data_IF_463532602868
#
_entry.id   IF_463532602868
#
_cell.length_a   1.000
_cell.length_b   1.000
_cell.length_c   1.000
_cell.angle_alpha   90.00
_cell.angle_beta   90.00
_cell.angle_gamma   90.00
#
_symmetry.space_group_name_H-M   'P 1'
#
loop_
_entity.id
_entity.type
_entity.pdbx_description
1 polymer ?
#
# COMPACT_ATOMS: atom_id res chain seq x y z
N UNK A 1 -12.42 -5.96 14.01
CA UNK A 1 -11.57 -4.47 13.79
C UNK A 1 -11.62 -3.86 12.71
N UNK A 2 -11.22 -2.70 13.08
CA UNK A 2 -11.69 -1.73 12.32
C UNK A 2 -10.73 -1.88 11.03
N UNK A 3 -9.72 -2.11 10.87
CA UNK A 3 -8.68 -2.87 9.76
C UNK A 3 -8.77 -3.84 9.08
N UNK A 4 -10.27 -4.68 9.43
CA UNK A 4 -10.20 -5.87 8.60
C UNK A 4 -11.58 -4.96 7.81
N UNK A 5 -12.11 -4.53 8.62
CA UNK A 5 -13.33 -4.17 7.71
C UNK A 5 -12.73 -2.70 6.34
N UNK A 6 -12.02 -2.02 6.77
CA UNK A 6 -11.01 -1.24 5.83
C UNK A 6 -10.67 -2.16 4.51
N UNK A 7 -9.67 -3.72 5.08
CA UNK A 7 -9.32 -4.34 4.08
C UNK A 7 -10.73 -4.68 3.14
N UNK A 8 -11.64 -5.40 3.69
CA UNK A 8 -12.87 -6.02 2.89
C UNK A 8 -13.86 -4.70 1.69
N UNK A 9 -13.29 -3.55 2.43
CA UNK A 9 -13.64 -2.22 1.64
C UNK A 9 -12.54 -2.18 0.74
N UNK A 10 -11.34 -2.23 0.71
CA UNK A 10 -10.30 -1.90 -0.80
C UNK A 10 -10.96 -3.49 -1.35
N UNK A 11 -11.02 -4.75 -0.99
CA UNK A 11 -11.69 -5.56 -1.58
C UNK A 11 -13.19 -5.16 -2.68
N UNK A 12 -13.96 -5.07 -2.06
CA UNK A 12 -15.29 -4.35 -2.65
C UNK A 12 -14.85 -3.36 -3.92
N UNK A 13 -13.95 -2.23 -3.37
CA UNK A 13 -13.66 -1.56 -4.63
C UNK A 13 -12.68 -1.90 -5.81
N UNK A 14 -12.26 -2.91 -5.66
CA UNK A 14 -11.56 -3.95 -6.54
C UNK A 14 -12.32 -4.70 -7.47
N UNK A 15 -13.49 -5.11 -7.17
CA UNK A 15 -14.34 -5.80 -7.66
C UNK A 15 -15.43 -5.28 -8.44
N UNK A 16 -15.86 -3.82 -8.03
CA UNK A 16 -16.50 -2.84 -8.37
C UNK A 16 -15.23 -2.12 -9.88
N UNK A 17 -14.23 -1.88 -9.48
CA UNK A 17 -12.97 -1.52 -10.49
C UNK A 17 -13.52 -2.73 -11.98
N UNK A 18 -12.97 -3.92 -11.54
CA UNK A 18 -13.07 -5.29 -12.19
C UNK A 18 -14.92 -5.15 -13.15
N UNK A 19 -15.80 -5.08 -12.23
CA UNK A 19 -17.35 -4.92 -13.03
C UNK A 19 -17.26 -3.62 -14.24
N UNK A 20 -16.44 -2.48 -13.51
CA UNK A 20 -17.08 -1.47 -14.28
C UNK A 20 -15.73 -1.75 -15.92
N UNK A 21 -14.85 -2.31 -15.81
CA UNK A 21 -14.41 -2.71 -17.29
C UNK A 21 -15.08 -3.80 -18.22
N UNK A 22 -16.04 -4.60 -17.63
CA UNK A 22 -16.68 -5.15 -17.82
C UNK A 22 -17.81 -4.37 -18.47
N UNK A 23 -18.38 -3.48 -18.16
CA UNK A 23 -19.66 -2.84 -18.60
C UNK A 23 -19.26 -1.73 -19.21
N UNK A 24 -17.47 -1.45 -19.50
CA UNK A 24 -17.41 0.34 -20.04
C UNK A 24 -17.42 1.29 -19.54
N UNK A 25 -17.94 1.34 -18.25
CA UNK A 25 -18.66 2.04 -17.60
C UNK A 25 -17.71 2.99 -16.58
N UNK A 26 -17.18 3.92 -16.95
CA UNK A 26 -15.98 5.13 -16.80
C UNK A 26 -16.57 5.25 -15.61
N UNK A 27 -17.42 6.18 -15.02
CA UNK A 27 -18.07 6.65 -13.76
C UNK A 27 -18.33 5.41 -12.65
N UNK A 28 -18.44 4.37 -12.94
CA UNK A 28 -18.39 3.27 -12.18
C UNK A 28 -16.89 2.59 -11.56
N UNK A 29 -15.75 3.12 -12.82
CA UNK A 29 -14.28 2.93 -12.28
C UNK A 29 -13.74 4.36 -11.82
N UNK A 30 -14.14 4.99 -11.30
CA UNK A 30 -13.87 5.93 -10.61
C UNK A 30 -14.53 6.02 -9.21
N UNK A 31 -15.82 5.80 -8.78
CA UNK A 31 -16.40 4.80 -7.90
C UNK A 31 -15.57 3.95 -7.12
N UNK A 32 -15.22 2.59 -7.98
CA UNK A 32 -14.00 1.80 -7.39
C UNK A 32 -13.08 2.10 -7.29
N UNK A 33 -12.26 2.67 -7.76
CA UNK A 33 -11.13 3.39 -7.50
C UNK A 33 -10.91 4.15 -6.07
N UNK A 34 -12.22 4.88 -5.95
CA UNK A 34 -12.48 5.76 -4.91
C UNK A 34 -12.30 4.91 -3.43
N UNK A 35 -13.14 3.78 -3.52
CA UNK A 35 -13.58 2.67 -2.61
C UNK A 35 -12.30 1.96 -2.27
N UNK A 36 -11.32 1.66 -3.60
CA UNK A 36 -10.05 1.24 -3.54
C UNK A 36 -9.08 1.81 -2.38
N UNK A 37 -9.38 3.31 -2.84
CA UNK A 37 -8.19 4.49 -2.29
C UNK A 37 -8.22 4.01 -0.80
N UNK A 38 -9.51 3.85 -0.13
CA UNK A 38 -9.85 3.73 0.64
C UNK A 38 -9.55 2.21 1.73
N UNK A 39 -9.60 1.57 1.13
CA UNK A 39 -9.22 0.22 1.24
C UNK A 39 -7.10 0.25 1.36
N UNK A 40 -6.68 1.24 0.54
CA UNK A 40 -5.67 1.39 0.81
C UNK A 40 -4.80 2.08 2.10
N UNK A 41 -5.53 2.55 2.76
CA UNK A 41 -5.44 3.22 4.32
C UNK A 41 -4.86 2.00 5.14
N UNK A 42 -5.83 1.04 4.76
CA UNK A 42 -5.15 0.07 6.11
C UNK A 42 -3.79 -0.20 5.80
N UNK A 43 -3.32 -0.58 4.23
CA UNK A 43 -2.27 -1.38 4.03
C UNK A 43 -1.00 -0.09 4.87
N UNK A 44 -1.28 1.06 4.76
CA UNK A 44 -0.34 1.53 5.33
C UNK A 44 -0.39 1.74 7.16
N UNK A 45 -1.86 2.13 7.81
CA UNK A 45 -2.10 1.97 8.83
C UNK A 45 -1.29 0.26 9.17
N UNK A 46 -1.58 -0.85 8.58
CA UNK A 46 -1.05 -1.85 9.34
C UNK A 46 0.57 -1.84 9.73
N UNK A 47 1.54 -1.00 8.60
CA UNK A 47 2.69 -1.06 8.86
C UNK A 47 3.37 -0.41 9.97
N UNK A 48 2.74 0.59 10.63
CA UNK A 48 2.77 0.97 12.06
C UNK A 48 1.89 0.50 13.14
N UNK A 49 1.08 -0.38 12.52
CA UNK A 49 0.31 -1.79 13.68
C UNK A 49 1.58 -2.52 14.09
N UNK A 50 2.19 -3.15 13.22
CA UNK A 50 3.44 -3.71 13.32
C UNK A 50 4.18 -3.40 14.48
N UNK A 51 4.69 -1.91 14.58
CA UNK A 51 5.40 -1.32 15.37
C UNK A 51 4.83 -1.57 16.95
N UNK A 52 3.86 -1.30 17.01
CA UNK A 52 2.76 -1.65 18.63
C UNK A 52 2.97 -2.83 19.21
N UNK A 53 3.02 -4.51 18.25
CA UNK A 53 2.85 -5.62 18.54
C UNK A 53 4.62 -6.43 19.31
N UNK A 54 5.51 -5.44 18.73
CA UNK A 54 6.77 -5.38 20.01
C UNK A 54 7.15 -4.47 20.80
N UNK A 55 8.33 -5.08 21.86
CA UNK A 55 8.96 -3.91 22.63
C UNK A 55 9.79 -3.01 22.44
N UNK A 56 10.10 -2.01 22.67
CA UNK A 56 10.56 -0.41 22.46
C UNK A 56 11.13 -0.25 21.66
N UNK A 57 11.84 -1.27 22.04
CA UNK A 57 13.76 -1.25 21.22
C UNK A 57 13.62 -1.85 20.19
N UNK A 58 12.03 -2.60 19.59
CA UNK A 58 12.20 -3.53 18.40
C UNK A 58 11.00 -2.58 17.73
N UNK A 59 10.50 -1.56 17.83
CA UNK A 59 9.56 -0.78 17.11
C UNK A 59 10.19 -0.53 15.80
N UNK A 60 11.30 0.21 15.54
CA UNK A 60 11.96 0.63 14.19
C UNK A 60 12.52 -1.18 13.41
N UNK A 61 12.75 -2.05 14.05
CA UNK A 61 13.05 -3.11 13.44
C UNK A 61 11.60 -3.86 12.04
N UNK A 62 10.78 -3.93 13.36
CA UNK A 62 9.08 -4.18 13.18
C UNK A 62 9.06 -3.41 11.65
N UNK A 63 8.94 -1.79 12.07
CA UNK A 63 8.48 -1.28 10.84
C UNK A 63 9.40 -1.69 9.83
N UNK A 64 10.57 -1.43 9.96
CA UNK A 64 11.44 -1.66 8.62
C UNK A 64 11.25 -2.89 7.89
N UNK A 65 10.96 -3.96 8.54
CA UNK A 65 10.79 -5.68 8.25
C UNK A 65 9.19 -5.89 7.44
N UNK A 66 8.43 -4.65 8.34
CA UNK A 66 7.17 -4.73 7.49
C UNK A 66 7.08 -3.79 5.98
N UNK A 67 7.82 -2.98 6.29
CA UNK A 67 7.87 -2.46 4.92
C UNK A 67 8.95 -2.85 3.97
N UNK A 68 9.87 -4.38 4.31
CA UNK A 68 10.46 -4.64 3.60
C UNK A 68 9.95 -5.89 2.88
N UNK A 69 9.18 -6.63 3.43
CA UNK A 69 8.34 -7.71 3.22
C UNK A 69 7.21 -7.49 2.16
N UNK A 70 6.54 -5.67 2.00
CA UNK A 70 5.92 -5.42 1.51
C UNK A 70 6.46 -5.36 -0.45
N UNK A 71 7.82 -5.52 -0.27
CA UNK A 71 8.54 -5.48 -1.81
C UNK A 71 7.78 -6.23 -2.40
N UNK A 72 7.95 -7.74 -1.78
CA UNK A 72 7.32 -9.26 -2.76
C UNK A 72 6.33 -8.73 -3.36
N UNK A 73 5.04 -8.28 -2.69
CA UNK A 73 4.22 -7.77 -3.12
C UNK A 73 4.05 -6.28 -5.13
N UNK A 74 4.54 -5.88 -4.21
CA UNK A 74 5.46 -4.41 -4.78
C UNK A 74 6.03 -4.94 -6.48
N UNK A 75 6.89 -6.15 -6.28
CA UNK A 75 7.23 -6.41 -7.30
C UNK A 75 6.93 -7.56 -7.96
N UNK A 76 6.35 -8.28 -7.52
CA UNK A 76 5.86 -9.32 -8.18
C UNK A 76 4.32 -9.10 -8.68
N UNK A 77 3.36 -7.87 -7.67
CA UNK A 77 2.38 -7.75 -8.73
C UNK A 77 2.14 -7.30 -9.86
N UNK A 78 3.05 -6.37 -10.08
CA UNK A 78 3.25 -5.84 -11.55
C UNK A 78 3.68 -6.26 -12.34
N UNK A 79 4.52 -7.53 -12.25
CA UNK A 79 5.46 -8.36 -12.82
C UNK A 79 3.99 -9.57 -13.12
N UNK A 80 3.03 -9.95 -12.72
CA UNK A 80 1.98 -10.97 -12.94
C UNK A 80 0.93 -9.96 -13.34
N UNK A 81 0.62 -9.03 -13.34
CA UNK A 81 -0.28 -8.46 -14.37
C UNK A 81 0.35 -8.08 -15.79
N UNK A 82 1.56 -7.62 -15.82
CA UNK A 82 1.97 -7.57 -17.34
C UNK A 82 2.36 -9.07 -17.98
N UNK A 83 2.57 -10.30 -17.17
CA UNK A 83 2.26 -11.31 -17.93
C UNK A 83 1.12 -12.02 -18.00
N UNK A 84 0.07 -11.55 -17.64
CA UNK A 84 -1.42 -11.83 -17.72
C UNK A 84 -2.29 -11.29 -18.13
N UNK A 85 -1.88 -9.96 -19.04
CA UNK A 85 -2.32 -9.26 -19.06
C UNK A 85 -3.02 -9.21 -21.01
N UNK A 86 -2.19 -9.49 -21.95
CA UNK A 86 -2.71 -10.67 -23.08
C UNK A 86 -3.23 -11.28 -22.53
N UNK A 87 -3.84 -12.57 -21.64
CA UNK A 87 -4.40 -12.98 -22.05
C UNK A 87 -6.19 -12.90 -21.26
N UNK A 88 -5.87 -12.25 -20.73
CA UNK A 88 -7.40 -11.50 -20.09
C UNK A 88 -7.34 -10.36 -21.13
N UNK A 89 -6.85 -9.98 -22.22
CA UNK A 89 -7.21 -8.67 -22.88
C UNK A 89 -8.41 -9.50 -23.74
N UNK A 90 -7.11 -11.09 -24.43
CA UNK A 90 -8.05 -11.75 -25.14
C UNK A 90 -9.72 -12.34 -24.73
N UNK A 91 -9.41 -12.56 -23.64
CA UNK A 91 -10.67 -13.15 -22.68
C UNK A 91 -12.04 -12.21 -22.84
N UNK A 92 -11.14 -10.78 -22.20
CA UNK A 92 -12.36 -9.64 -21.32
C UNK A 92 -12.40 -8.86 -22.47
N UNK A 93 -11.32 -7.99 -23.00
CA UNK A 93 -11.33 -7.42 -24.12
C UNK A 93 -10.65 -5.66 -22.90
N UNK A 94 -10.13 -6.60 -21.90
CA UNK A 94 -8.94 -5.29 -21.42
C UNK A 94 -7.97 -6.14 -20.81
N UNK A 95 -7.06 -4.97 -20.61
CA UNK A 95 -5.56 -5.57 -20.08
C UNK A 95 -5.36 -5.22 -18.63
N UNK A 96 -5.97 -4.56 -18.39
CA UNK A 96 -5.71 -4.01 -16.97
C UNK A 96 -7.04 -4.91 -16.23
N UNK A 97 -7.76 -5.62 -16.36
CA UNK A 97 -9.05 -6.75 -15.69
C UNK A 97 -8.13 -7.41 -14.81
N UNK A 98 -6.93 -7.68 -15.10
CA UNK A 98 -6.24 -8.83 -14.24
C UNK A 98 -5.54 -8.00 -13.26
N UNK A 99 -5.26 -6.54 -13.13
CA UNK A 99 -4.89 -6.21 -12.26
C UNK A 99 -5.31 -5.59 -10.91
N UNK A 100 -7.28 -5.76 -11.70
CA UNK A 100 -7.99 -5.42 -10.52
C UNK A 100 -8.53 -6.84 -9.89
N UNK A 101 -8.13 -8.22 -10.31
CA UNK A 101 -8.94 -8.96 -9.66
C UNK A 101 -7.39 -9.72 -8.70
N UNK A 102 -5.93 -9.39 -9.07
CA UNK A 102 -5.07 -9.83 -8.30
C UNK A 102 -5.36 -8.32 -7.00
N UNK A 103 -5.23 -7.29 -7.22
CA UNK A 103 -5.54 -6.72 -5.95
C UNK A 103 -6.74 -6.96 -5.14
N UNK A 104 -8.06 -7.59 -5.73
CA UNK A 104 -9.41 -8.05 -5.26
C UNK A 104 -8.72 -8.92 -3.73
N UNK A 105 -7.78 -9.72 -4.39
CA UNK A 105 -7.54 -11.33 -4.30
C UNK A 105 -6.87 -10.39 -3.36
N UNK A 106 -5.81 -9.87 -3.63
CA UNK A 106 -4.84 -9.63 -2.34
C UNK A 106 -5.46 -8.44 -1.06
N UNK A 107 -6.59 -7.70 -1.30
CA UNK A 107 -7.17 -7.18 -0.18
C UNK A 107 -8.10 -8.30 0.45
N UNK A 108 -8.96 -8.86 0.10
CA UNK A 108 -9.69 -9.76 0.43
C UNK A 108 -8.43 -11.17 1.31
N UNK A 109 -7.39 -11.87 0.47
CA UNK A 109 -6.50 -12.51 1.60
C UNK A 109 -6.30 -11.49 2.55
N UNK A 110 -6.12 -10.08 3.05
CA UNK A 110 -5.11 -9.79 3.99
C UNK A 110 -6.48 -9.64 4.85
N UNK A 111 -7.57 -9.16 4.42
CA UNK A 111 -8.82 -9.14 5.08
C UNK A 111 -8.84 -10.34 5.73
N UNK A 112 -8.78 -11.72 5.64
CA UNK A 112 -9.51 -12.94 6.00
C UNK A 112 -7.99 -13.07 7.44
N UNK A 113 -6.76 -13.08 7.00
CA UNK A 113 -5.27 -12.75 7.51
C UNK A 113 -5.53 -12.15 8.81
N UNK A 114 -5.97 -10.59 8.86
CA UNK A 114 -6.06 -9.94 10.07
C UNK A 114 -7.58 -10.49 10.88
N UNK A 115 -8.55 -11.31 10.21
CA UNK A 115 -9.77 -11.46 11.37
C UNK A 115 -9.13 -13.02 11.90
N UNK A 116 -8.18 -13.87 11.48
CA UNK A 116 -7.65 -14.85 11.76
C UNK A 116 -6.90 -14.69 12.93
N UNK A 117 -5.92 -13.59 12.85
CA UNK A 117 -5.15 -13.31 13.71
C UNK A 117 -6.06 -12.20 15.16
N UNK A 118 -6.82 -11.57 14.72
CA UNK A 118 -7.43 -10.95 15.57
C UNK A 118 -8.64 -11.75 16.73
N UNK A 119 -8.91 -12.75 15.89
CA UNK A 119 -9.51 -13.79 16.86
C UNK A 119 -8.92 -14.81 17.67
N UNK A 120 -7.51 -14.95 17.42
CA UNK A 120 -6.16 -15.64 18.04
C UNK A 120 -6.17 -14.88 19.28
N UNK A 121 -5.75 -13.89 19.34
CA UNK A 121 -5.16 -12.91 20.06
C UNK A 121 -5.65 -11.87 20.55
N UNK A 122 -6.10 -11.49 21.84
CA UNK A 122 -7.13 -10.31 22.31
C UNK A 122 -5.63 -9.21 22.18
N UNK A 123 -5.07 -9.62 22.41
CA UNK A 123 -3.71 -8.26 22.55
C UNK A 123 -3.38 -7.50 21.22
N UNK A 124 -3.82 -8.14 20.39
CA UNK A 124 -3.50 -7.55 18.71
C UNK A 124 -4.77 -6.44 18.49
N UNK A 125 -6.29 -6.27 19.63
CA UNK A 125 -6.87 -5.19 19.95
C UNK A 125 -5.41 -4.39 19.27
N UNK A 126 -5.51 -3.37 18.84
CA UNK A 126 -4.88 -1.50 18.96
C UNK A 126 -5.18 -1.27 20.22
N UNK A 127 -4.71 -0.83 20.99
CA UNK A 127 -5.12 -0.16 22.69
C UNK A 127 -5.66 1.59 21.91
N UNK A 128 -7.27 1.45 21.91
CA UNK A 128 -8.36 2.43 21.47
C UNK A 128 -7.10 3.38 21.86
N UNK A 129 -7.07 4.18 21.44
CA UNK A 129 -6.24 5.62 21.27
C UNK A 129 -6.44 6.23 22.81
N UNK A 130 -6.40 5.93 23.52
CA UNK A 130 -6.19 6.62 24.95
C UNK A 130 -5.97 8.02 24.53
N UNK A 131 -6.91 8.68 24.80
CA UNK A 131 -7.20 10.21 24.78
C UNK A 131 -6.67 10.82 26.17
N UNK A 132 -5.39 10.51 25.99
CA UNK A 132 -3.94 11.66 26.08
C UNK A 132 -5.34 12.63 25.91
N UNK A 133 -5.55 13.52 26.78
CA UNK A 133 -6.09 14.86 26.41
C UNK A 133 -4.71 15.13 26.37
N UNK A 134 -4.27 15.26 25.02
CA UNK A 134 -2.98 16.23 24.92
C UNK A 134 -3.37 17.91 24.72
N UNK A 135 -2.86 18.39 25.84
CA UNK A 135 -2.67 19.90 26.22
C UNK A 135 -2.37 20.44 24.45
N UNK A 136 -3.07 21.42 24.32
CA UNK A 136 -2.88 21.64 22.43
C UNK A 136 -2.95 21.48 21.53
N UNK A 137 -4.61 21.52 20.85
CA UNK A 137 -4.39 21.59 19.34
C UNK A 137 -3.92 22.31 18.40
N UNK A 138 -2.82 22.44 18.55
CA UNK A 138 -1.84 22.98 17.67
C UNK A 138 -0.77 22.19 17.73
N UNK A 139 -0.73 21.89 16.43
CA UNK A 139 0.57 21.36 15.78
C UNK A 139 1.53 22.05 16.26
N UNK A 140 2.54 21.72 15.95
CA UNK A 140 4.13 22.43 16.81
C UNK A 140 4.61 23.13 14.99
N UNK A 141 4.94 23.80 15.41
CA UNK A 141 5.93 24.74 13.86
C UNK A 141 6.53 23.92 13.14
N UNK A 142 6.93 22.56 13.73
CA UNK A 142 7.75 22.16 13.17
C UNK A 142 7.42 21.01 12.61
N UNK A 143 6.24 20.19 13.49
CA UNK A 143 5.36 19.43 12.63
C UNK A 143 4.90 19.85 11.73
N UNK A 144 4.76 21.16 11.06
CA UNK A 144 3.77 21.53 10.01
C UNK A 144 4.22 21.74 8.90
N UNK A 145 6.01 22.41 9.17
CA UNK A 145 7.06 22.02 8.00
C UNK A 145 7.20 21.09 7.65
N UNK A 146 7.44 19.56 8.40
CA UNK A 146 7.47 18.43 7.83
C UNK A 146 6.69 17.51 7.00
N UNK A 147 5.25 18.08 7.78
CA UNK A 147 4.16 18.08 7.06
C UNK A 147 4.32 18.23 5.92
N UNK A 148 4.22 19.50 5.23
CA UNK A 148 4.81 20.14 4.36
C UNK A 148 5.73 19.51 3.24
N UNK A 149 6.77 19.24 3.53
CA UNK A 149 7.73 18.24 2.92
C UNK A 149 7.28 16.91 2.72
N UNK A 150 6.58 16.20 3.56
CA UNK A 150 6.23 14.84 3.03
C UNK A 150 5.02 14.90 1.95
N UNK A 151 3.91 16.05 2.34
CA UNK A 151 3.23 16.35 0.92
C UNK A 151 3.92 16.21 -0.34
N UNK A 152 4.64 17.78 -0.20
CA UNK A 152 5.52 17.82 -1.34
C UNK A 152 6.01 16.62 -2.15
N UNK A 153 6.80 16.25 -0.99
CA UNK A 153 7.64 15.20 -1.34
C UNK A 153 6.61 13.45 -2.25
N UNK A 154 5.96 13.12 -1.22
CA UNK A 154 4.87 12.52 -2.08
C UNK A 154 4.19 12.78 -3.15
N UNK A 155 3.63 14.14 -3.64
CA UNK A 155 3.09 14.76 -5.26
C UNK A 155 4.18 14.90 -5.93
N UNK A 156 5.30 14.63 -6.12
CA UNK A 156 6.04 14.36 -6.49
C UNK A 156 6.63 13.18 -7.59
N UNK A 157 6.46 12.60 -6.11
CA UNK A 157 6.56 10.85 -6.45
C UNK A 157 5.14 10.51 -7.04
N UNK A 158 3.83 10.91 -7.32
CA UNK A 158 2.70 10.23 -7.41
C UNK A 158 2.91 10.72 -9.13
N UNK A 159 3.45 12.29 -8.96
CA UNK A 159 3.30 12.48 -10.74
C UNK A 159 4.05 11.74 -11.64
N UNK A 160 5.71 11.45 -10.89
CA UNK A 160 6.67 10.49 -11.69
C UNK A 160 6.13 9.30 -12.34
N UNK A 161 5.11 8.60 -11.25
CA UNK A 161 4.99 7.06 -11.13
C UNK A 161 3.74 7.29 -12.04
N UNK A 162 2.74 8.35 -12.09
CA UNK A 162 1.44 8.33 -13.11
C UNK A 162 2.12 8.37 -14.63
N UNK A 163 3.03 9.43 -14.55
CA UNK A 163 3.31 9.50 -15.88
C UNK A 163 4.27 8.76 -16.63
N UNK A 164 4.79 8.44 -15.67
CA UNK A 164 6.09 6.57 -16.28
C UNK A 164 5.03 5.56 -16.77
N UNK A 165 3.97 5.16 -16.93
CA UNK A 165 3.06 4.12 -17.54
C UNK A 165 2.47 4.90 -18.39
N UNK A 166 2.17 5.98 -18.67
CA UNK A 166 1.33 6.82 -20.05
C UNK A 166 2.64 6.86 -21.06
N UNK A 167 3.83 7.52 -20.54
CA UNK A 167 4.72 7.94 -21.51
C UNK A 167 5.22 6.02 -22.37
N UNK A 168 4.97 5.42 -21.50
CA UNK A 168 6.09 4.07 -21.76
C UNK A 168 5.04 3.58 -22.80
N UNK A 169 3.50 3.60 -22.45
CA UNK A 169 2.26 3.41 -23.88
C UNK A 169 2.48 4.37 -25.01
N UNK A 170 3.27 5.48 -24.44
CA UNK A 170 2.59 6.50 -25.87
C UNK A 170 4.16 6.11 -27.07
N UNK A 171 5.15 5.68 -26.38
CA UNK A 171 6.01 5.01 -27.10
C UNK A 171 6.23 3.61 -27.78
N UNK A 172 4.86 3.22 -27.52
CA UNK A 172 4.51 2.14 -28.10
C UNK A 172 4.63 0.36 -27.27
N UNK A 173 5.11 0.70 -26.51
CA UNK A 173 5.95 -0.38 -25.14
C UNK A 173 4.37 -0.93 -24.77
N UNK A 174 4.95 -2.31 -24.47
CA UNK A 174 3.45 -3.13 -23.73
C UNK A 174 3.75 -2.95 -22.22
N UNK A 175 2.24 -3.07 -21.56
CA UNK A 175 2.13 -3.56 -20.19
C UNK A 175 3.35 -4.21 -19.45
N UNK A 176 4.08 -5.06 -20.15
CA UNK A 176 4.91 -6.17 -19.56
C UNK A 176 6.18 -5.06 -18.74
N UNK A 177 6.22 -3.90 -20.00
CA UNK A 177 7.55 -3.04 -19.46
C UNK A 177 7.57 -2.25 -18.70
N UNK A 178 6.12 -1.81 -19.01
CA UNK A 178 5.55 -1.10 -17.63
C UNK A 178 5.59 -1.76 -16.06
N UNK A 179 4.98 -3.23 -16.45
CA UNK A 179 4.97 -3.62 -15.00
C UNK A 179 6.38 -3.87 -14.33
N UNK A 180 7.67 -4.16 -15.35
CA UNK A 180 8.56 -4.79 -15.18
C UNK A 180 9.63 -3.32 -14.54
N UNK A 181 9.37 -2.20 -15.33
CA UNK A 181 9.87 -1.21 -14.45
C UNK A 181 9.10 -0.47 -13.18
N UNK A 182 8.35 -0.76 -13.05
CA UNK A 182 7.39 -0.17 -11.64
C UNK A 182 7.92 -1.28 -10.68
N UNK A 183 8.14 -2.24 -10.93
CA UNK A 183 8.92 -3.32 -10.20
C UNK A 183 10.11 -3.00 -9.54
N UNK A 184 11.03 -2.61 -10.70
CA UNK A 184 12.39 -2.58 -10.62
C UNK A 184 12.61 -0.93 -9.25
N UNK A 185 12.09 0.38 -10.07
CA UNK A 185 11.08 1.28 -9.16
C UNK A 185 11.10 0.49 -7.59
N UNK A 186 9.95 0.32 -7.86
CA UNK A 186 9.53 0.04 -6.25
C UNK A 186 10.46 -0.99 -5.35
N UNK A 187 11.02 -1.63 -6.09
CA UNK A 187 12.35 -2.25 -5.29
C UNK A 187 13.45 -1.34 -4.82
N UNK A 188 13.88 -0.64 -5.31
CA UNK A 188 14.85 0.22 -5.10
C UNK A 188 14.72 1.38 -3.94
N UNK A 189 13.18 1.66 -4.04
CA UNK A 189 12.48 2.27 -2.72
C UNK A 189 12.44 1.67 -1.62
N UNK A 190 12.53 0.33 -1.27
CA UNK A 190 12.51 -0.78 -0.34
C UNK A 190 13.17 -1.45 0.07
N UNK A 191 14.23 -2.32 -0.93
CA UNK A 191 15.11 -3.07 -0.47
C UNK A 191 15.82 -2.66 0.43
N UNK A 192 16.11 -1.24 0.92
CA UNK A 192 17.32 -1.07 2.17
C UNK A 192 16.68 -0.78 3.17
N UNK A 193 15.38 -1.00 3.18
CA UNK A 193 14.69 -0.45 4.42
C UNK A 193 15.25 -0.99 5.89
N UNK A 194 15.38 -2.72 5.71
CA UNK A 194 16.35 -3.09 6.99
C UNK A 194 17.65 -2.92 7.12
N UNK A 195 18.63 -2.33 6.27
CA UNK A 195 19.76 -1.12 6.47
C UNK A 195 18.99 -0.46 7.31
N UNK A 196 18.37 0.49 6.46
CA UNK A 196 18.13 1.66 7.39
C UNK A 196 17.30 1.78 8.82
N UNK A 197 16.22 0.59 9.06
CA UNK A 197 16.08 0.70 10.14
C UNK A 197 17.23 -0.20 11.42
N UNK A 198 18.20 -0.28 11.42
CA UNK A 198 19.55 -1.55 11.29
C UNK A 198 20.16 -0.24 12.32
N UNK A 199 20.79 0.64 11.49
CA UNK A 199 20.90 2.56 11.70
C UNK A 199 20.37 3.22 12.26
N UNK A 200 19.19 2.81 12.17
CA UNK A 200 18.31 4.24 12.99
C UNK A 200 18.47 3.41 14.69
N UNK A 201 18.66 2.05 14.92
CA UNK A 201 18.51 1.58 16.03
C UNK A 201 19.74 2.03 16.60
N UNK A 202 21.04 2.01 15.91
CA UNK A 202 22.24 1.92 16.24
C UNK A 202 22.24 3.67 17.16
N UNK A 203 21.76 4.56 16.04
CA UNK A 203 21.80 5.94 16.72
C UNK A 203 20.99 6.23 17.91
N UNK A 204 20.16 5.50 17.62
CA UNK A 204 18.84 5.48 19.27
C UNK A 204 19.36 4.28 20.67
N UNK A 205 20.49 3.80 20.23
CA UNK A 205 20.61 2.91 21.41
C UNK A 205 22.06 4.47 22.37
N UNK A 206 23.07 5.09 21.37
CA UNK A 206 23.65 5.30 21.73
C UNK A 206 23.50 6.87 22.43
N UNK A 207 21.94 7.41 22.41
CA UNK A 207 21.73 8.46 23.16
C UNK A 207 20.78 8.16 24.40
N UNK A 208 20.46 7.14 24.48
CA UNK A 208 19.96 6.06 26.11
C UNK A 208 21.18 6.22 27.46
#
# INVERSE_FOLDING_TARGET
SALTYTFFTGGLGGLVCFISLLINSFYLLLLGAFILGIGQSATLQTRYASSFLVKENFRATALSLAIWFSVFGSVFGPRLVGQYSSTFEKMFGSELIVAYLIATLGFLLAGISVLGLTKKDSALRLPATTNKKGTSNKLDRTAKQLTGLLVINHFVMVIIMASTPLHIQDIGETIQVVGTIISYHTLGMFVFSPVLGGICLLYTSDAA
#
